data_IF_487072394509
#
_entry.id   IF_487072394509
#
_cell.length_a   1.000
_cell.length_b   1.000
_cell.length_c   1.000
_cell.angle_alpha   90.00
_cell.angle_beta   90.00
_cell.angle_gamma   90.00
#
_symmetry.space_group_name_H-M   'P 1'
#
loop_
_entity.id
_entity.type
_entity.pdbx_description
1 polymer ?
#
# COMPACT_ATOMS: atom_id res chain seq x y z
N UNK A 1 -3.14 0.91 16.89
CA UNK A 1 -2.64 1.10 15.41
C UNK A 1 -3.98 1.16 14.67
N UNK A 2 -3.60 2.18 13.58
CA UNK A 2 -4.94 2.62 13.01
C UNK A 2 -4.79 1.69 11.90
N UNK A 3 -5.92 0.71 11.37
CA UNK A 3 -5.79 -0.40 10.41
C UNK A 3 -7.27 0.13 9.46
N UNK A 4 -7.10 0.62 7.99
CA UNK A 4 -8.24 0.59 7.18
C UNK A 4 -8.81 -0.45 7.48
N UNK A 5 -10.52 0.46 7.27
CA UNK A 5 -11.50 -0.96 7.27
C UNK A 5 -12.13 -0.64 5.84
N UNK A 6 -11.54 -0.15 5.21
CA UNK A 6 -12.04 -0.16 3.67
C UNK A 6 -12.37 -1.16 2.65
N UNK A 7 -13.37 -1.23 1.71
CA UNK A 7 -14.04 -2.42 1.78
C UNK A 7 -12.93 -2.38 0.49
N UNK A 8 -11.83 -3.54 0.36
CA UNK A 8 -10.63 -3.71 -0.80
C UNK A 8 -11.22 -3.92 -2.02
N UNK A 9 -12.17 -4.66 -2.23
CA UNK A 9 -12.81 -4.61 -3.78
C UNK A 9 -13.18 -3.54 -4.43
N UNK A 10 -13.77 -2.70 -3.63
CA UNK A 10 -14.31 -1.02 -4.11
C UNK A 10 -13.22 -0.11 -4.53
N UNK A 11 -12.02 -0.10 -3.18
CA UNK A 11 -10.83 0.73 -3.48
C UNK A 11 -9.95 0.36 -4.66
N UNK A 12 -9.93 -0.74 -4.60
CA UNK A 12 -9.06 -1.27 -5.80
C UNK A 12 -9.46 -1.04 -7.27
N UNK A 13 -10.59 -0.91 -7.28
CA UNK A 13 -11.44 -0.60 -8.41
C UNK A 13 -11.26 0.81 -9.12
N UNK A 14 -11.51 1.41 -7.72
CA UNK A 14 -11.67 2.93 -7.69
C UNK A 14 -10.13 3.46 -8.22
N UNK A 15 -9.31 2.79 -7.47
CA UNK A 15 -7.18 2.73 -8.10
C UNK A 15 -7.09 2.15 -9.58
N UNK A 16 -7.99 1.38 -9.48
CA UNK A 16 -7.29 0.64 -11.02
C UNK A 16 -6.25 -0.57 -10.67
N UNK A 17 -6.21 -1.21 -9.44
CA UNK A 17 -5.21 -2.02 -9.06
C UNK A 17 -6.03 -3.43 -8.85
N UNK A 18 -5.29 -4.59 -9.24
CA UNK A 18 -5.88 -5.77 -8.88
C UNK A 18 -5.62 -6.08 -7.73
N UNK A 19 -6.73 -6.56 -6.80
CA UNK A 19 -6.70 -7.40 -5.70
C UNK A 19 -5.74 -8.55 -5.57
N UNK A 20 -5.30 -9.46 -6.77
CA UNK A 20 -3.94 -9.96 -6.41
C UNK A 20 -2.90 -9.57 -5.60
N UNK A 21 -2.43 -8.28 -5.85
CA UNK A 21 -1.40 -7.17 -5.67
C UNK A 21 -1.08 -7.51 -4.28
N UNK A 22 -2.79 -7.34 -3.65
CA UNK A 22 -2.42 -7.02 -1.83
C UNK A 22 -3.60 -8.92 -1.58
N UNK A 23 -3.29 -9.88 -2.05
CA UNK A 23 -3.09 -10.83 -1.54
C UNK A 23 -4.46 -11.47 -1.71
N UNK A 24 -5.64 -10.85 -2.47
CA UNK A 24 -6.86 -11.08 -2.42
C UNK A 24 -7.00 -12.27 -3.84
N UNK A 25 -8.00 -13.48 -3.69
CA UNK A 25 -8.28 -14.33 -4.74
C UNK A 25 -9.31 -13.98 -5.30
N UNK A 26 -10.45 -13.16 -5.00
CA UNK A 26 -11.39 -13.14 -5.66
C UNK A 26 -11.88 -11.80 -6.79
N UNK A 27 -12.04 -11.99 -7.16
CA UNK A 27 -12.64 -10.78 -8.45
C UNK A 27 -13.63 -10.03 -8.08
N UNK A 28 -13.75 -9.20 -8.98
CA UNK A 28 -14.79 -7.96 -8.76
C UNK A 28 -15.72 -7.84 -10.00
N UNK A 29 -16.97 -8.50 -10.03
CA UNK A 29 -17.91 -8.56 -11.14
C UNK A 29 -18.13 -7.39 -11.18
N UNK A 30 -17.90 -6.17 -10.78
CA UNK A 30 -18.13 -4.80 -11.21
C UNK A 30 -17.35 -4.38 -12.22
N UNK A 31 -17.55 -3.50 -13.18
CA UNK A 31 -16.91 -2.59 -13.58
C UNK A 31 -16.96 -1.35 -13.17
N UNK A 32 -15.96 0.05 -13.33
CA UNK A 32 -16.13 1.00 -13.06
C UNK A 32 -16.56 2.04 -14.55
N UNK A 33 -17.84 2.59 -14.20
CA UNK A 33 -17.56 3.38 -15.71
C UNK A 33 -16.79 4.47 -16.20
N UNK A 34 -16.09 4.48 -17.64
CA UNK A 34 -15.14 4.64 -18.04
C UNK A 34 -15.59 6.10 -17.71
N UNK A 35 -14.17 7.03 -17.20
CA UNK A 35 -14.97 8.14 -16.70
C UNK A 35 -14.18 8.94 -18.19
N UNK A 36 -15.45 10.19 -18.52
CA UNK A 36 -15.31 11.06 -19.67
C UNK A 36 -14.30 11.92 -19.00
N UNK A 37 -13.24 12.31 -19.85
CA UNK A 37 -12.36 13.27 -19.81
C UNK A 37 -10.91 13.02 -19.14
N UNK A 38 -10.08 13.55 -19.77
CA UNK A 38 -8.79 13.80 -19.09
C UNK A 38 -8.45 13.83 -18.17
N UNK A 39 -7.59 13.01 -17.09
CA UNK A 39 -7.50 13.60 -15.85
C UNK A 39 -6.04 14.72 -15.73
N UNK A 40 -6.62 15.56 -14.87
CA UNK A 40 -5.15 16.64 -14.59
C UNK A 40 -3.75 15.98 -13.70
N UNK A 41 -2.72 16.42 -14.69
CA UNK A 41 -1.27 16.11 -13.86
C UNK A 41 -1.56 15.81 -12.03
N UNK A 42 -2.05 16.84 -11.90
CA UNK A 42 -1.78 16.93 -10.21
C UNK A 42 -2.88 15.72 -9.79
N UNK A 43 -4.13 15.19 -10.77
CA UNK A 43 -4.97 14.10 -10.18
C UNK A 43 -4.40 12.80 -10.16
N UNK A 44 -3.32 12.67 -11.43
CA UNK A 44 -2.95 11.44 -11.86
C UNK A 44 -1.59 11.36 -10.75
N UNK A 45 -1.17 12.55 -10.23
CA UNK A 45 0.17 12.50 -9.34
C UNK A 45 -0.60 11.87 -7.66
N UNK A 46 -1.49 12.29 -7.33
CA UNK A 46 -2.77 11.89 -6.27
C UNK A 46 -2.88 10.33 -6.96
N UNK A 47 -3.43 9.87 -7.69
CA UNK A 47 -3.94 8.71 -7.66
C UNK A 47 -2.75 7.96 -7.85
N UNK A 48 -1.89 7.99 -7.81
CA UNK A 48 -0.59 7.42 -7.92
C UNK A 48 -0.38 7.28 -6.40
N UNK A 49 -0.19 8.61 -5.92
CA UNK A 49 0.41 8.69 -4.21
C UNK A 49 -0.86 7.52 -3.47
N UNK A 50 -2.02 7.54 -3.63
CA UNK A 50 -3.28 6.69 -3.34
C UNK A 50 -3.04 5.36 -3.76
N UNK A 51 -2.86 5.20 -4.69
CA UNK A 51 -2.36 3.73 -4.99
C UNK A 51 -1.26 3.04 -4.04
N UNK A 52 0.74 3.80 -3.84
CA UNK A 52 1.31 3.28 -2.88
C UNK A 52 0.53 3.36 -1.37
N UNK A 53 -0.05 3.86 -1.16
CA UNK A 53 -0.74 4.14 0.51
C UNK A 53 -1.55 3.52 0.84
N UNK A 54 -2.32 2.63 -0.64
CA UNK A 54 -3.58 1.43 -0.20
C UNK A 54 -2.68 0.10 -0.65
N UNK A 55 -1.75 -0.07 -1.22
CA UNK A 55 -1.07 -1.40 -1.07
C UNK A 55 -0.30 -1.93 -0.29
N UNK A 56 0.31 -0.41 -0.15
CA UNK A 56 1.27 -0.69 1.50
C UNK A 56 0.68 -0.83 3.19
N UNK A 57 -0.89 -0.22 3.09
CA UNK A 57 -1.50 0.06 3.94
C UNK A 57 -1.00 1.04 4.66
N UNK A 58 -0.20 2.27 4.86
CA UNK A 58 0.16 2.87 5.70
C UNK A 58 -0.70 4.06 5.52
N UNK A 59 -1.02 4.78 6.90
CA UNK A 59 -2.03 6.07 6.77
C UNK A 59 -0.77 7.18 6.28
N UNK A 60 -1.66 8.26 5.94
CA UNK A 60 -1.34 10.05 5.37
C UNK A 60 -0.51 10.21 6.09
N UNK A 61 -0.24 9.70 7.72
CA UNK A 61 1.18 10.98 8.28
C UNK A 61 1.88 10.05 8.51
N UNK A 62 2.01 8.63 8.30
CA UNK A 62 3.00 7.46 8.04
C UNK A 62 4.02 8.04 6.41
N UNK A 63 2.82 7.88 5.85
CA UNK A 63 3.33 8.10 3.82
C UNK A 63 4.21 9.43 4.14
N UNK A 64 3.71 10.61 4.85
CA UNK A 64 3.94 11.68 4.75
C UNK A 64 5.84 11.82 5.49
N UNK A 65 5.92 10.97 6.50
CA UNK A 65 6.85 11.02 7.23
C UNK A 65 8.02 10.16 6.11
N UNK A 66 7.50 8.92 6.02
CA UNK A 66 8.51 8.37 4.72
C UNK A 66 8.66 9.43 3.36
N UNK A 67 8.09 9.89 2.99
CA UNK A 67 8.70 10.93 1.98
C UNK A 67 9.61 11.94 2.72
N UNK A 68 8.89 12.68 3.66
CA UNK A 68 10.39 13.71 4.00
C UNK A 68 11.79 12.85 4.68
N UNK A 69 11.78 11.37 5.10
CA UNK A 69 12.64 11.13 4.72
C UNK A 69 13.55 10.55 3.86
N UNK A 70 12.80 9.86 2.65
CA UNK A 70 13.30 9.94 1.61
C UNK A 70 13.92 11.05 0.46
N UNK A 71 13.09 12.09 0.92
CA UNK A 71 13.88 13.44 0.15
C UNK A 71 15.35 13.82 0.63
N UNK A 72 15.78 13.23 1.90
CA UNK A 72 16.82 13.16 2.51
C UNK A 72 18.21 12.19 1.99
N UNK A 73 17.66 11.31 1.53
CA UNK A 73 18.20 9.96 1.00
C UNK A 73 19.03 10.04 -0.22
N UNK A 74 20.39 9.75 -0.51
CA UNK A 74 21.06 9.62 -2.27
C UNK A 74 19.74 9.04 -2.69
N UNK A 75 19.58 9.65 -4.60
CA UNK A 75 18.64 8.80 -5.40
C UNK A 75 17.30 9.92 -5.55
N UNK A 76 16.54 9.01 -6.02
CA UNK A 76 15.47 9.42 -6.67
C UNK A 76 14.74 9.46 -5.52
N UNK A 77 13.52 10.25 -5.24
CA UNK A 77 13.10 10.57 -3.92
C UNK A 77 11.98 9.01 -3.96
N UNK A 78 11.28 9.25 -5.12
CA UNK A 78 10.02 8.28 -5.33
C UNK A 78 10.44 6.28 -5.14
N UNK A 79 11.52 6.08 -5.98
CA UNK A 79 12.36 4.81 -5.65
C UNK A 79 12.84 4.84 -4.07
N UNK A 80 13.48 6.06 -3.31
CA UNK A 80 13.72 5.77 -1.69
C UNK A 80 12.57 5.81 -1.25
N UNK A 81 11.15 6.09 -1.33
CA UNK A 81 10.30 6.14 -0.93
C UNK A 81 9.39 4.77 -1.16
N UNK A 82 9.52 3.98 -2.14
CA UNK A 82 9.42 2.51 -1.91
C UNK A 82 10.13 1.75 -1.73
N UNK A 83 11.13 1.89 -1.36
CA UNK A 83 12.50 1.18 -0.37
C UNK A 83 11.73 1.17 0.67
N UNK A 84 11.86 2.38 1.63
CA UNK A 84 10.85 2.45 2.35
C UNK A 84 9.69 1.60 3.15
N UNK A 85 9.09 1.62 2.39
CA UNK A 85 7.76 0.99 2.70
C UNK A 85 7.82 -0.25 2.28
N UNK A 86 9.17 -0.51 1.06
CA UNK A 86 9.35 -2.39 1.11
C UNK A 86 10.34 -2.43 2.44
N UNK A 87 10.72 -2.25 2.85
CA UNK A 87 11.31 -2.07 4.82
C UNK A 87 10.74 -2.76 5.77
N UNK A 88 9.44 -2.08 5.80
CA UNK A 88 8.40 -2.35 6.92
C UNK A 88 8.57 -3.78 7.31
N UNK A 89 8.21 -3.94 8.57
CA UNK A 89 8.02 -5.43 8.92
C UNK A 89 6.73 -6.66 8.45
N UNK A 90 5.73 -5.66 8.19
CA UNK A 90 4.42 -5.92 7.38
C UNK A 90 4.58 -6.64 6.40
N UNK A 91 5.30 -5.72 5.20
CA UNK A 91 5.40 -5.64 4.30
C UNK A 91 6.53 -7.41 3.66
N UNK A 92 7.40 -7.43 4.71
CA UNK A 92 8.18 -8.78 4.93
C UNK A 92 7.82 -9.74 5.22
N UNK A 93 6.95 -9.51 6.51
CA UNK A 93 6.12 -10.99 6.43
C UNK A 93 5.25 -11.36 5.70
N UNK A 94 4.57 -10.18 4.72
CA UNK A 94 3.42 -10.67 3.64
C UNK A 94 4.11 -11.22 2.64
N UNK A 95 5.56 -10.63 2.30
CA UNK A 95 6.27 -10.91 0.71
C UNK A 95 6.91 -12.49 0.64
N UNK A 96 7.18 -12.59 2.62
CA UNK A 96 8.00 -13.96 2.72
C UNK A 96 6.74 -14.94 3.18
N UNK A 97 5.53 -14.89 2.85
CA UNK A 97 4.37 -15.48 2.95
C UNK A 97 4.46 -16.28 4.35
N UNK A 98 4.40 -15.82 5.70
CA UNK A 98 3.87 -16.14 6.94
C UNK A 98 2.30 -15.12 6.75
N UNK A 99 2.39 -14.63 5.79
CA UNK A 99 0.70 -13.78 5.82
C UNK A 99 -0.03 -13.60 4.42
N UNK A 100 -1.11 -14.15 4.55
CA UNK A 100 -1.74 -14.32 3.03
C UNK A 100 -2.19 -12.64 2.49
N UNK A 101 -1.88 -11.76 3.57
CA UNK A 101 -2.56 -10.46 3.12
C UNK A 101 -1.97 -8.82 4.30
N UNK A 102 -1.30 -8.11 3.18
CA UNK A 102 -0.84 -7.09 3.89
C UNK A 102 -1.41 -6.69 5.50
N UNK A 103 -2.37 -6.92 5.60
CA UNK A 103 -3.65 -6.74 7.23
C UNK A 103 -3.36 -7.82 7.61
N UNK A 104 -2.96 -9.21 7.44
CA UNK A 104 -3.31 -10.14 7.98
C UNK A 104 -1.06 -10.27 8.93
N UNK A 105 -0.55 -9.65 7.66
CA UNK A 105 0.45 -9.39 8.33
C UNK A 105 0.85 -8.51 9.64
N UNK A 106 -0.08 -7.35 9.36
CA UNK A 106 0.30 -6.32 10.25
C UNK A 106 -0.17 -6.95 11.36
N UNK A 107 -1.13 -7.39 11.38
CA UNK A 107 -1.92 -7.98 12.52
C UNK A 107 -1.25 -8.84 13.85
N UNK A 108 -0.06 -9.80 12.85
CA UNK A 108 0.75 -10.85 12.72
C UNK A 108 2.21 -9.98 13.60
N UNK A 109 2.53 -9.05 13.03
CA UNK A 109 3.59 -8.05 13.67
C UNK A 109 3.34 -6.97 14.60
N UNK A 110 1.67 -6.57 15.12
CA UNK A 110 1.62 -5.97 16.35
C UNK A 110 1.23 -6.69 17.40
N UNK A 111 0.55 -7.94 17.42
CA UNK A 111 0.73 -8.71 18.37
C UNK A 111 1.52 -9.40 18.53
N UNK A 112 2.66 -9.41 18.56
CA UNK A 112 4.21 -9.81 18.80
C UNK A 112 4.17 -11.22 18.36
N UNK A 113 3.95 -11.74 17.20
CA UNK A 113 4.12 -12.81 16.77
C UNK A 113 5.54 -13.46 16.25
N UNK A 114 6.07 -12.34 15.53
CA UNK A 114 7.41 -11.81 14.89
C UNK A 114 8.49 -11.61 15.76
N UNK A 115 9.99 -11.95 15.47
CA UNK A 115 10.75 -11.60 16.28
C UNK A 115 11.88 -11.40 14.97
N UNK A 116 12.72 -10.65 15.24
CA UNK A 116 13.56 -9.77 14.43
C UNK A 116 14.85 -10.27 14.95
N UNK A 117 15.73 -11.10 14.41
CA UNK A 117 17.25 -11.55 14.87
C UNK A 117 17.13 -11.77 16.75
N UNK A 118 16.34 -12.51 17.11
CA UNK A 118 15.90 -12.68 18.30
C UNK A 118 15.20 -11.86 19.59
#
# INVERSE_FOLDING_TARGET
MAVSKDPVYKRARALGISPAYLGYTGESKRTLPQRRGKMSDYGMQQREKQKAKFIYGVSEKQFRGYYEKATTMEGQTGEQLIILCERRLDNIAFRSGLARTRREARQIVTHGHLLVNG
#
